data_IF_702143213671
#
_entry.id   IF_702143213671
#
_cell.length_a   1.000
_cell.length_b   1.000
_cell.length_c   1.000
_cell.angle_alpha   90.00
_cell.angle_beta   90.00
_cell.angle_gamma   90.00
#
_symmetry.space_group_name_H-M   'P 1'
#
loop_
_entity.id
_entity.type
_entity.pdbx_description
1 polymer ?
#
# COMPACT_ATOMS: atom_id res chain seq x y z
N UNK A 1 -40.56 -5.72 2.06
CA UNK A 1 -40.53 -4.48 3.01
C UNK A 1 -41.93 -4.96 4.00
N UNK A 2 -42.98 -5.23 3.86
CA UNK A 2 -44.18 -5.39 4.91
C UNK A 2 -44.06 -7.03 5.33
N UNK A 3 -43.49 -7.72 4.59
CA UNK A 3 -42.84 -9.21 5.11
C UNK A 3 -42.03 -9.28 5.69
N UNK A 4 -41.24 -8.23 6.11
CA UNK A 4 -39.57 -8.03 6.96
C UNK A 4 -40.19 -8.23 8.36
N UNK A 5 -39.48 -9.38 9.07
CA UNK A 5 -40.04 -9.60 10.78
C UNK A 5 -39.40 -7.98 11.16
N UNK A 6 -39.88 -7.55 12.17
CA UNK A 6 -40.10 -6.55 12.67
C UNK A 6 -41.10 -4.90 12.66
N UNK A 7 -41.55 -5.03 11.02
CA UNK A 7 -42.00 -4.11 10.39
C UNK A 7 -43.44 -4.59 10.17
N UNK A 8 -44.34 -3.45 11.74
CA UNK A 8 -46.12 -3.30 11.97
C UNK A 8 -46.71 -2.53 11.30
N UNK A 9 -46.29 -2.16 10.50
CA UNK A 9 -46.87 -1.16 9.23
C UNK A 9 -48.01 -1.53 8.35
N UNK A 10 -48.95 -0.66 8.19
CA UNK A 10 -49.86 -0.92 6.61
C UNK A 10 -48.99 -1.04 5.63
N UNK A 11 -49.36 -1.63 4.68
CA UNK A 11 -48.59 -1.60 3.31
C UNK A 11 -48.72 -0.29 2.93
N UNK A 12 -49.88 0.93 3.22
CA UNK A 12 -50.02 1.94 2.53
C UNK A 12 -49.28 3.01 3.16
N UNK A 13 -48.94 2.60 4.82
CA UNK A 13 -47.87 3.76 5.42
C UNK A 13 -46.60 3.37 4.82
N UNK A 14 -46.20 2.05 4.28
CA UNK A 14 -44.97 2.47 3.64
C UNK A 14 -44.73 2.53 2.10
N UNK A 15 -45.78 2.76 1.55
CA UNK A 15 -45.53 3.54 0.29
C UNK A 15 -44.83 5.07 0.64
N UNK A 16 -45.98 5.64 0.96
CA UNK A 16 -45.72 6.91 2.27
C UNK A 16 -44.36 7.50 2.06
N UNK A 17 -43.94 6.05 3.47
CA UNK A 17 -42.50 6.93 3.68
C UNK A 17 -41.58 6.40 2.57
N UNK A 18 -41.56 5.60 1.69
CA UNK A 18 -40.56 5.50 0.38
C UNK A 18 -41.17 6.74 -0.45
N UNK A 19 -42.40 7.01 -0.37
CA UNK A 19 -42.09 8.20 -1.50
C UNK A 19 -42.31 9.35 -0.85
N UNK A 20 -41.62 9.72 0.43
CA UNK A 20 -40.64 10.74 0.89
C UNK A 20 -39.28 10.55 0.95
N UNK A 21 -38.99 9.41 1.07
CA UNK A 21 -37.47 9.15 0.96
C UNK A 21 -36.96 9.43 -0.19
N UNK A 22 -38.00 9.22 -1.13
CA UNK A 22 -37.40 9.55 -3.00
C UNK A 22 -37.52 11.08 -2.90
N UNK A 23 -38.42 11.86 -2.51
CA UNK A 23 -38.69 12.95 -2.37
C UNK A 23 -37.61 13.99 -2.20
N UNK A 24 -36.85 13.09 -0.60
CA UNK A 24 -35.70 13.62 -0.03
C UNK A 24 -34.33 13.38 -0.44
N UNK A 25 -34.53 12.21 -1.71
CA UNK A 25 -33.25 11.74 -2.83
C UNK A 25 -32.97 11.10 -1.91
N UNK A 26 -33.04 10.07 -0.99
CA UNK A 26 -32.16 8.95 -0.44
C UNK A 26 -32.63 7.48 -1.38
N UNK A 27 -33.98 8.03 -2.36
CA UNK A 27 -34.25 6.80 -2.80
C UNK A 27 -34.31 6.85 -4.36
N UNK A 28 -34.37 6.43 -5.15
CA UNK A 28 -34.42 6.59 -6.91
C UNK A 28 -35.60 5.15 -7.53
N UNK A 29 -36.21 5.68 -8.27
CA UNK A 29 -36.61 4.21 -8.97
C UNK A 29 -35.92 4.52 -10.18
N UNK A 30 -34.76 3.26 -10.65
CA UNK A 30 -33.90 2.82 -11.88
C UNK A 30 -34.62 3.00 -13.15
N UNK A 31 -35.73 2.35 -12.99
CA UNK A 31 -37.21 1.90 -14.05
C UNK A 31 -38.27 1.95 -13.61
N UNK A 32 -39.37 2.36 -14.64
CA UNK A 32 -40.80 2.48 -13.95
C UNK A 32 -41.41 1.27 -13.47
N UNK A 33 -40.71 0.26 -13.93
CA UNK A 33 -40.91 -1.12 -13.22
C UNK A 33 -40.12 -1.69 -12.15
N UNK A 34 -39.32 -1.25 -11.84
CA UNK A 34 -38.36 -1.55 -10.78
C UNK A 34 -39.02 -1.38 -9.06
N UNK A 35 -38.62 -1.87 -8.43
CA UNK A 35 -38.10 -1.01 -7.11
C UNK A 35 -37.57 -0.03 -6.98
N UNK A 36 -37.89 0.80 -5.90
CA UNK A 36 -36.99 1.61 -5.11
C UNK A 36 -35.41 0.99 -5.07
N UNK A 37 -34.25 1.77 -5.20
CA UNK A 37 -33.49 1.72 -5.00
C UNK A 37 -32.36 2.71 -3.97
N UNK A 38 -31.62 2.51 -3.21
CA UNK A 38 -30.54 3.65 -2.16
C UNK A 38 -29.84 4.66 -2.91
N UNK A 39 -29.92 5.50 -3.19
CA UNK A 39 -28.99 6.51 -3.85
C UNK A 39 -27.53 6.70 -2.80
N UNK A 40 -26.12 7.39 -3.60
CA UNK A 40 -25.22 7.09 -2.20
C UNK A 40 -25.37 7.98 -1.54
N UNK A 41 -27.01 8.82 -1.05
CA UNK A 41 -27.29 9.65 0.40
C UNK A 41 -27.51 8.61 1.01
N UNK A 42 -28.43 7.82 0.41
CA UNK A 42 -29.31 6.77 1.25
C UNK A 42 -28.07 5.45 1.77
N UNK A 43 -27.43 5.20 0.81
CA UNK A 43 -26.16 4.10 1.55
C UNK A 43 -25.34 4.64 2.73
N UNK A 44 -25.31 6.41 2.47
CA UNK A 44 -24.62 6.94 3.73
C UNK A 44 -25.13 6.45 4.81
N UNK A 45 -26.33 7.30 4.85
CA UNK A 45 -27.49 7.50 5.84
C UNK A 45 -27.79 5.70 6.51
N UNK A 46 -27.42 4.71 5.90
CA UNK A 46 -27.76 3.63 6.38
C UNK A 46 -26.26 3.02 6.80
N UNK A 47 -24.92 3.41 6.51
CA UNK A 47 -24.20 2.78 6.65
C UNK A 47 -23.72 3.97 8.47
N UNK A 48 -23.79 5.37 8.15
CA UNK A 48 -23.76 5.66 9.62
C UNK A 48 -24.72 5.21 10.64
N UNK A 49 -25.69 4.76 10.81
CA UNK A 49 -26.71 4.30 11.92
C UNK A 49 -26.32 2.69 12.14
N UNK A 50 -25.32 1.76 11.17
CA UNK A 50 -25.12 0.57 11.56
C UNK A 50 -24.34 0.78 13.12
N UNK A 51 -24.99 -0.01 14.12
CA UNK A 51 -24.60 -0.36 15.00
C UNK A 51 -23.38 -0.81 15.25
N UNK A 52 -22.33 -0.07 16.77
CA UNK A 52 -21.56 -1.73 16.64
C UNK A 52 -22.28 -3.21 16.68
N UNK A 53 -22.52 -3.43 17.34
CA UNK A 53 -23.88 -4.43 17.33
C UNK A 53 -23.86 -5.27 16.00
N UNK A 54 -24.31 -4.46 15.06
CA UNK A 54 -24.88 -4.81 14.07
C UNK A 54 -23.26 -5.44 13.20
N UNK A 55 -22.33 -4.68 13.32
CA UNK A 55 -21.53 -4.67 12.52
C UNK A 55 -20.09 -6.11 13.35
N UNK A 56 -20.33 -6.37 14.85
CA UNK A 56 -20.28 -7.12 15.47
C UNK A 56 -20.80 -8.49 14.73
N UNK A 57 -22.11 -8.29 14.57
CA UNK A 57 -22.61 -9.95 13.97
C UNK A 57 -22.55 -10.40 12.55
N UNK A 58 -22.33 -9.17 12.01
CA UNK A 58 -21.74 -9.12 10.47
C UNK A 58 -20.05 -9.69 10.05
N UNK A 59 -19.23 -9.06 10.82
CA UNK A 59 -17.96 -9.09 11.19
C UNK A 59 -17.36 -10.60 12.01
N UNK A 60 -17.92 -11.32 12.36
CA UNK A 60 -17.24 -12.57 12.98
C UNK A 60 -16.42 -13.88 11.78
N UNK A 61 -15.68 -13.41 11.18
CA UNK A 61 -15.17 -14.31 10.56
C UNK A 61 -15.29 -15.82 11.27
N UNK A 62 -15.39 -16.69 9.85
CA UNK A 62 -15.90 -17.96 10.14
C UNK A 62 -14.89 -18.61 11.09
N UNK A 63 -14.58 -19.31 11.83
CA UNK A 63 -13.54 -20.68 12.33
C UNK A 63 -12.98 -20.91 11.36
N UNK A 64 -13.13 -21.33 9.93
CA UNK A 64 -12.25 -21.59 9.13
C UNK A 64 -11.25 -20.34 8.06
N UNK A 65 -12.00 -19.40 8.70
CA UNK A 65 -11.90 -17.62 8.39
C UNK A 65 -10.05 -17.62 8.67
N UNK A 66 -10.61 -17.51 10.45
CA UNK A 66 -9.52 -17.49 11.07
C UNK A 66 -8.75 -18.51 11.33
N UNK A 67 -8.67 -19.93 10.98
CA UNK A 67 -7.88 -20.65 10.67
C UNK A 67 -6.54 -20.60 9.24
N UNK A 68 -7.45 -19.96 8.76
CA UNK A 68 -6.37 -19.74 7.00
C UNK A 68 -5.68 -17.97 7.51
N UNK A 69 -6.12 -17.59 8.70
CA UNK A 69 -5.50 -16.48 8.71
C UNK A 69 -4.24 -16.59 9.74
N UNK A 70 -4.11 -17.67 10.42
CA UNK A 70 -3.54 -18.60 11.45
C UNK A 70 -2.19 -18.63 10.41
N UNK A 71 -2.75 -19.62 9.62
CA UNK A 71 -1.97 -20.57 8.57
C UNK A 71 -0.76 -19.70 8.30
N UNK A 72 -1.60 -18.77 7.31
CA UNK A 72 -0.87 -17.60 6.66
C UNK A 72 -0.01 -16.80 7.47
N UNK A 73 -0.12 -16.62 8.81
CA UNK A 73 1.28 -15.89 9.21
C UNK A 73 2.27 -16.70 10.18
N UNK A 74 1.53 -18.13 10.23
CA UNK A 74 3.02 -19.00 10.78
C UNK A 74 3.48 -19.81 9.43
N UNK A 75 3.47 -19.31 8.39
CA UNK A 75 4.57 -19.25 6.88
C UNK A 75 5.24 -18.52 6.45
N UNK A 76 4.94 -17.18 7.15
CA UNK A 76 5.29 -15.67 6.57
C UNK A 76 7.12 -15.61 7.28
N UNK A 77 8.00 -16.46 6.96
CA UNK A 77 9.47 -16.40 6.52
C UNK A 77 9.54 -15.58 5.11
N UNK A 78 8.75 -14.83 4.64
CA UNK A 78 8.95 -14.52 3.09
C UNK A 78 9.23 -13.27 3.02
N UNK A 79 10.17 -12.30 2.22
CA UNK A 79 10.18 -11.37 2.31
C UNK A 79 8.93 -10.50 1.97
N UNK A 80 8.91 -8.92 2.57
CA UNK A 80 7.43 -7.77 2.73
C UNK A 80 7.02 -8.02 1.61
N UNK A 81 7.40 -7.85 0.85
CA UNK A 81 6.33 -7.81 -0.59
C UNK A 81 5.43 -8.92 -1.03
N UNK A 82 5.74 -10.02 -0.88
CA UNK A 82 5.48 -11.19 -0.88
C UNK A 82 4.24 -11.50 0.10
N UNK A 83 4.55 -11.24 1.29
CA UNK A 83 3.67 -10.90 2.48
C UNK A 83 2.40 -9.82 1.99
N UNK A 84 2.91 -9.25 1.58
CA UNK A 84 1.86 -7.47 1.84
C UNK A 84 0.99 -8.25 0.15
N UNK A 85 1.31 -9.04 -0.76
CA UNK A 85 0.36 -9.47 -1.85
C UNK A 85 -0.06 -10.62 -1.46
N UNK A 86 0.13 -11.32 -0.88
CA UNK A 86 -0.95 -12.37 -0.57
C UNK A 86 -1.67 -11.97 0.44
N UNK A 87 -1.41 -11.41 1.12
CA UNK A 87 -2.56 -10.47 2.35
C UNK A 87 -3.57 -9.80 1.21
N UNK A 88 -3.33 -9.10 -0.08
CA UNK A 88 -4.54 -8.48 -0.41
C UNK A 88 -5.41 -9.83 -1.26
N UNK A 89 -4.53 -10.85 -1.23
CA UNK A 89 -5.09 -11.56 -2.02
C UNK A 89 -6.16 -12.36 -1.45
N UNK A 90 -5.50 -12.87 0.15
CA UNK A 90 -6.90 -13.06 1.23
C UNK A 90 -7.62 -12.01 1.48
N UNK A 91 -7.29 -11.05 1.41
CA UNK A 91 -8.66 -9.76 1.76
C UNK A 91 -9.65 -9.84 0.50
N UNK A 92 -9.13 -10.25 -0.51
CA UNK A 92 -9.72 -10.37 -1.35
C UNK A 92 -11.42 -11.55 -1.79
N UNK A 93 -10.12 -13.01 -1.15
CA UNK A 93 -10.97 -13.72 -1.40
C UNK A 93 -12.02 -13.70 0.02
N UNK A 94 -11.50 -13.14 1.26
CA UNK A 94 -12.80 -12.77 2.66
C UNK A 94 -14.01 -12.13 2.31
N UNK A 95 -13.83 -10.75 1.80
CA UNK A 95 -14.15 -9.91 1.30
C UNK A 95 -15.56 -10.14 -0.39
N UNK A 96 -14.71 -10.86 -1.25
CA UNK A 96 -15.17 -10.90 -2.54
C UNK A 96 -14.82 -9.92 -3.10
N UNK A 97 -14.14 -8.99 -2.68
CA UNK A 97 -14.28 -7.22 -3.75
C UNK A 97 -12.30 -7.62 -3.96
N UNK A 98 -12.52 -6.08 -4.88
CA UNK A 98 -11.08 -5.94 -5.19
C UNK A 98 -10.52 -5.37 -3.90
N UNK A 99 -9.38 -5.42 -3.32
CA UNK A 99 -8.65 -5.60 -2.12
C UNK A 99 -6.74 -4.73 -2.35
N UNK A 100 -7.07 -3.86 -1.98
CA UNK A 100 -5.32 -2.71 -1.81
C UNK A 100 -5.13 -2.95 -0.80
N UNK A 101 -3.82 -2.94 -0.69
CA UNK A 101 -2.56 -3.09 0.35
C UNK A 101 -1.64 -2.04 -0.26
N UNK A 102 -1.48 -1.39 0.74
CA UNK A 102 0.25 -0.33 0.57
C UNK A 102 1.04 -0.75 1.21
N UNK A 103 2.37 -0.76 0.78
CA UNK A 103 3.46 -1.04 1.35
C UNK A 103 3.73 0.05 2.43
N UNK A 104 4.66 0.09 3.47
CA UNK A 104 5.20 1.13 4.40
C UNK A 104 6.09 2.12 3.04
N UNK A 105 6.01 3.27 3.26
CA UNK A 105 6.88 4.27 2.64
C UNK A 105 8.35 4.21 3.25
N UNK A 106 9.18 3.62 2.16
CA UNK A 106 10.64 4.20 2.57
C UNK A 106 11.16 5.50 2.59
N UNK A 107 10.30 6.53 2.31
CA UNK A 107 10.14 8.02 2.54
C UNK A 107 10.31 8.46 3.97
N UNK A 108 9.59 7.60 5.06
CA UNK A 108 9.88 7.79 6.52
C UNK A 108 11.03 6.61 7.05
N UNK A 109 11.21 5.99 6.80
CA UNK A 109 12.39 4.60 7.14
C UNK A 109 14.03 5.37 7.53
N UNK A 110 14.55 5.34 8.12
CA UNK A 110 15.61 5.89 8.28
C UNK A 110 16.72 5.14 8.26
N UNK A 111 17.53 5.22 7.77
CA UNK A 111 18.58 4.22 7.41
C UNK A 111 19.81 3.79 9.12
N UNK A 112 19.48 2.31 9.05
CA UNK A 112 20.14 1.79 10.15
C UNK A 112 21.71 1.47 10.23
N UNK A 113 21.88 0.77 8.62
CA UNK A 113 23.09 0.60 7.95
C UNK A 113 23.12 0.71 6.60
N UNK A 114 24.62 0.78 5.83
CA UNK A 114 24.68 1.03 4.29
C UNK A 114 26.13 0.51 4.30
N UNK A 115 26.05 -0.97 3.41
CA UNK A 115 27.33 -1.40 3.20
C UNK A 115 27.48 -1.65 1.46
N UNK A 116 28.30 -1.93 0.54
CA UNK A 116 29.03 -2.09 -0.42
C UNK A 116 29.65 -3.22 -0.47
N UNK A 117 28.76 -4.19 -1.05
CA UNK A 117 29.68 -5.60 -1.69
C UNK A 117 29.70 -5.89 -2.41
N UNK A 118 31.44 -6.43 -3.11
CA UNK A 118 31.40 -6.17 -4.49
C UNK A 118 31.63 -8.18 -4.25
N UNK A 119 30.92 -8.30 -5.98
CA UNK A 119 30.12 -9.77 -6.42
C UNK A 119 31.17 -9.80 -7.23
N UNK A 120 32.22 -8.81 -7.74
CA UNK A 120 33.49 -9.04 -9.23
C UNK A 120 34.03 -7.65 -8.84
N UNK A 121 35.31 -7.66 -9.93
CA UNK A 121 36.07 -6.41 -9.84
C UNK A 121 35.26 -5.21 -10.47
N UNK A 122 33.66 -5.60 -11.38
CA UNK A 122 33.00 -4.54 -12.32
C UNK A 122 31.63 -4.41 -11.41
N UNK A 123 31.60 -5.12 -10.70
CA UNK A 123 30.10 -4.72 -10.06
C UNK A 123 29.66 -4.93 -8.79
N UNK A 124 29.23 -4.34 -8.09
CA UNK A 124 28.99 -4.28 -6.42
C UNK A 124 27.26 -4.19 -6.12
N UNK A 125 27.05 -4.40 -4.92
CA UNK A 125 25.73 -4.92 -4.66
C UNK A 125 25.58 -3.45 -3.44
N UNK A 126 25.23 -2.05 -3.61
CA UNK A 126 24.55 -1.53 -2.32
C UNK A 126 23.49 -1.98 -1.32
N UNK A 127 23.57 -2.68 -0.23
CA UNK A 127 22.56 -3.04 0.63
C UNK A 127 22.46 -1.91 1.83
N UNK A 128 21.41 -1.43 1.92
CA UNK A 128 21.10 -0.20 3.37
C UNK A 128 19.62 -1.18 3.73
N UNK A 129 19.89 -1.26 4.98
CA UNK A 129 18.87 -1.79 6.09
C UNK A 129 18.42 -0.50 6.89
N UNK A 130 17.03 -0.68 6.87
CA UNK A 130 16.31 0.24 7.46
C UNK A 130 15.77 0.16 8.77
N UNK A 131 15.15 0.86 9.23
CA UNK A 131 14.76 1.04 10.79
C UNK A 131 13.33 0.59 10.57
N UNK A 132 12.59 0.30 9.94
CA UNK A 132 11.36 -0.34 9.86
C UNK A 132 11.72 -2.37 9.44
N UNK A 133 13.04 -2.73 9.27
CA UNK A 133 13.55 -3.98 8.68
C UNK A 133 13.43 -3.88 7.39
N UNK A 134 12.99 -2.87 6.36
CA UNK A 134 13.21 -3.05 5.00
C UNK A 134 14.49 -2.94 4.32
N UNK A 135 15.19 -3.80 3.58
CA UNK A 135 16.46 -3.77 2.73
C UNK A 135 16.41 -3.47 1.75
N UNK A 136 16.69 -2.34 1.45
CA UNK A 136 17.22 -1.88 0.05
C UNK A 136 18.88 -2.22 -0.47
N UNK A 137 18.40 -2.90 -2.01
CA UNK A 137 19.75 -3.47 -2.30
C UNK A 137 19.87 -3.04 -4.05
N UNK A 138 20.75 -2.06 -4.36
CA UNK A 138 20.72 -1.11 -5.71
C UNK A 138 22.35 -2.29 -6.36
N UNK A 139 22.50 -2.32 -8.13
CA UNK A 139 23.60 -2.70 -8.17
C UNK A 139 24.32 -1.29 -8.71
N UNK A 140 25.43 -1.43 -8.11
CA UNK A 140 26.49 -0.68 -8.47
C UNK A 140 27.91 -1.11 -9.31
N UNK A 141 27.63 0.07 -10.27
CA UNK A 141 29.31 -0.43 -11.43
C UNK A 141 30.72 0.09 -10.69
N UNK A 142 31.84 -0.75 -10.63
CA UNK A 142 33.02 -0.33 -10.13
C UNK A 142 33.53 0.18 -11.47
N UNK A 143 34.00 1.31 -11.77
CA UNK A 143 35.51 2.18 -12.70
C UNK A 143 36.23 1.32 -12.67
N UNK A 144 36.76 0.80 -11.92
CA UNK A 144 37.99 0.09 -11.62
C UNK A 144 37.95 -0.94 -10.59
N UNK A 145 38.66 -2.15 -10.19
CA UNK A 145 38.78 -3.07 -9.40
C UNK A 145 38.60 -2.43 -7.93
N UNK A 146 37.73 -2.40 -6.97
CA UNK A 146 38.12 -2.09 -5.61
C UNK A 146 38.91 -2.82 -4.78
N UNK A 147 39.59 -2.15 -4.30
CA UNK A 147 40.91 -3.15 -3.48
C UNK A 147 39.66 -2.92 -1.92
N UNK A 148 39.94 -4.37 -1.25
CA UNK A 148 39.55 -4.58 0.11
C UNK A 148 39.51 -2.66 0.98
N UNK A 149 40.09 -2.32 1.36
CA UNK A 149 40.48 -1.53 1.73
C UNK A 149 39.81 -0.07 1.27
N UNK A 150 39.56 0.32 -0.03
CA UNK A 150 38.73 1.07 -0.75
C UNK A 150 37.22 0.75 -0.48
N UNK A 151 36.80 -1.17 -0.31
CA UNK A 151 35.27 -1.35 0.09
C UNK A 151 35.12 -0.74 1.86
N UNK A 152 36.24 -0.94 2.20
CA UNK A 152 35.84 -0.25 4.17
C UNK A 152 35.71 0.64 4.28
N UNK A 153 36.89 1.56 3.61
CA UNK A 153 36.84 3.08 3.77
C UNK A 153 35.42 3.51 3.07
N UNK A 154 34.56 3.11 2.27
CA UNK A 154 33.35 3.49 1.70
C UNK A 154 32.65 3.07 2.03
N UNK A 155 32.47 1.63 3.04
CA UNK A 155 31.41 1.30 3.86
C UNK A 155 31.48 2.01 5.35
N UNK A 156 32.57 2.92 5.72
CA UNK A 156 32.87 3.83 7.02
C UNK A 156 31.81 4.56 6.75
N UNK A 157 32.60 5.47 5.56
CA UNK A 157 31.64 6.79 4.77
C UNK A 157 30.09 6.73 4.68
N UNK A 158 29.57 5.50 4.22
CA UNK A 158 28.40 5.26 3.72
C UNK A 158 27.64 5.53 4.86
N UNK A 159 28.08 4.60 6.29
CA UNK A 159 27.60 4.62 7.27
C UNK A 159 27.54 6.14 7.68
N UNK A 160 28.49 6.81 7.81
CA UNK A 160 28.64 7.81 8.39
C UNK A 160 27.59 9.26 7.62
N UNK A 161 27.24 9.22 6.40
CA UNK A 161 26.83 9.78 5.42
C UNK A 161 25.11 9.26 5.75
N UNK A 162 24.40 8.10 5.51
CA UNK A 162 23.11 7.78 5.30
C UNK A 162 22.33 7.26 6.93
N UNK A 163 23.10 6.46 8.37
CA UNK A 163 22.30 6.13 9.33
C UNK A 163 22.09 7.89 9.72
N UNK A 164 20.94 6.60 10.55
CA UNK A 164 19.87 7.87 10.73
C UNK A 164 19.83 9.25 9.88
N UNK A 165 19.65 8.84 8.28
CA UNK A 165 18.63 9.87 7.61
C UNK A 165 17.74 8.91 6.81
N UNK A 166 16.66 9.55 6.60
CA UNK A 166 16.09 8.75 5.41
C UNK A 166 16.69 8.97 3.97
N UNK A 167 16.33 8.07 3.10
CA UNK A 167 16.89 7.69 2.02
C UNK A 167 16.56 8.70 0.79
N UNK A 168 15.59 9.49 1.28
CA UNK A 168 15.31 10.57 -0.01
C UNK A 168 15.67 12.11 0.07
N UNK A 169 16.26 12.15 1.65
CA UNK A 169 17.24 13.35 2.20
C UNK A 169 18.62 13.44 2.85
N UNK A 170 19.23 12.35 2.07
CA UNK A 170 20.67 12.29 1.98
C UNK A 170 21.43 13.10 1.64
N UNK A 171 22.17 14.55 1.57
CA UNK A 171 22.07 14.97 0.96
C UNK A 171 23.65 14.36 0.37
N UNK A 172 24.39 14.15 -0.87
CA UNK A 172 26.11 13.66 -0.49
C UNK A 172 26.64 14.27 -1.21
N UNK A 173 27.55 15.00 -0.47
CA UNK A 173 28.44 16.19 -0.89
C UNK A 173 29.64 16.09 -0.46
N UNK A 174 31.09 15.47 -1.58
CA UNK A 174 32.11 14.84 -1.65
C UNK A 174 32.75 15.18 -0.80
N UNK A 175 33.65 15.04 0.19
CA UNK A 175 34.75 15.57 0.80
C UNK A 175 35.86 15.28 -0.17
N UNK A 176 36.16 16.65 -0.16
CA UNK A 176 37.45 17.09 -1.16
C UNK A 176 38.81 17.56 0.12
N UNK A 177 40.09 16.64 0.08
CA UNK A 177 41.05 17.32 0.80
C UNK A 177 41.69 16.23 1.70
N UNK A 178 42.62 15.51 1.59
CA UNK A 178 43.49 14.47 2.25
C UNK A 178 44.97 14.73 1.48
N UNK A 179 45.53 14.04 2.47
CA UNK A 179 47.29 13.32 2.26
C UNK A 179 47.02 12.39 1.33
N UNK A 180 46.14 12.13 0.38
CA UNK A 180 46.49 10.89 -0.27
C UNK A 180 44.72 10.87 -1.21
N UNK A 181 45.25 12.33 -1.50
CA UNK A 181 44.08 12.82 -2.55
C UNK A 181 43.75 11.70 -3.62
N UNK A 182 44.35 10.76 -4.35
CA UNK A 182 43.59 9.98 -5.59
C UNK A 182 42.46 8.95 -4.94
N UNK A 183 43.52 8.09 -3.22
CA UNK A 183 42.49 7.13 -2.74
C UNK A 183 41.09 7.71 -2.56
N UNK A 184 40.98 8.89 -1.82
CA UNK A 184 39.64 9.77 -1.16
C UNK A 184 38.91 10.23 -2.56
N UNK A 185 39.35 10.43 -3.86
CA UNK A 185 38.86 10.38 -5.04
C UNK A 185 38.18 9.16 -5.04
N UNK A 186 38.61 8.29 -5.36
CA UNK A 186 38.08 7.04 -5.66
C UNK A 186 36.98 6.78 -4.82
N UNK A 187 37.16 6.31 -3.57
CA UNK A 187 35.99 6.14 -2.60
C UNK A 187 35.31 7.46 -2.61
N UNK A 188 35.18 8.74 -2.28
CA UNK A 188 33.94 9.20 -2.68
C UNK A 188 32.91 9.73 -3.99
N UNK A 189 33.95 9.16 -4.82
CA UNK A 189 33.01 8.25 -6.34
C UNK A 189 32.58 7.58 -5.77
N UNK A 190 32.69 6.09 -5.23
CA UNK A 190 32.14 4.96 -4.93
C UNK A 190 30.75 4.99 -4.06
N UNK A 191 31.37 6.22 -2.90
CA UNK A 191 30.31 6.26 -2.13
C UNK A 191 29.11 7.36 -2.48
N UNK A 192 30.12 8.28 -3.84
CA UNK A 192 28.33 8.97 -4.39
C UNK A 192 28.19 8.02 -5.58
N UNK A 193 28.09 7.43 -6.18
CA UNK A 193 27.35 6.28 -6.71
C UNK A 193 26.31 5.69 -5.87
N UNK A 194 26.73 4.71 -4.48
CA UNK A 194 26.01 4.06 -3.94
C UNK A 194 24.92 4.68 -3.21
N UNK A 195 25.24 5.97 -2.67
CA UNK A 195 23.99 6.89 -2.27
C UNK A 195 23.15 7.32 -3.81
N UNK A 196 23.95 7.85 -4.51
CA UNK A 196 23.03 7.68 -5.76
C UNK A 196 22.09 6.96 -6.38
N UNK A 197 22.30 5.81 -6.04
CA UNK A 197 21.38 4.31 -6.47
C UNK A 197 20.62 3.89 -5.19
N UNK A 198 21.27 4.13 -4.20
CA UNK A 198 19.88 3.65 -3.19
C UNK A 198 19.13 5.07 -2.84
N UNK A 199 19.31 6.33 -3.35
CA UNK A 199 18.67 7.36 -3.43
C UNK A 199 17.90 7.32 -4.48
N UNK A 200 17.77 7.28 -5.61
CA UNK A 200 17.09 7.39 -6.91
C UNK A 200 16.59 5.74 -7.36
N UNK A 201 16.85 5.08 -6.74
CA UNK A 201 15.92 3.76 -6.51
C UNK A 201 15.04 4.19 -5.81
N UNK A 202 13.60 4.12 -7.08
CA UNK A 202 12.43 4.86 -6.59
C UNK A 202 11.98 3.81 -5.43
N UNK A 203 12.14 4.05 -4.35
CA UNK A 203 10.72 4.05 -3.27
C UNK A 203 9.35 3.70 -3.99
N UNK A 204 8.96 2.93 -4.95
CA UNK A 204 7.69 2.92 -5.32
C UNK A 204 7.02 2.11 -3.81
N UNK A 205 6.05 3.41 -3.34
CA UNK A 205 4.80 2.84 -2.59
C UNK A 205 4.19 2.14 -3.65
N UNK A 206 4.58 0.70 -2.93
CA UNK A 206 4.29 -0.15 -3.17
C UNK A 206 2.71 -1.03 -3.19
N UNK A 207 2.24 -0.84 -3.75
CA UNK A 207 0.41 -0.93 -4.40
C UNK A 207 0.29 -2.61 -4.59
N UNK A 208 -0.05 -3.17 -3.64
CA UNK A 208 -0.59 -4.32 -4.18
C UNK A 208 -1.91 -4.67 -4.00
N UNK A 209 -2.56 -5.52 -5.53
CA UNK A 209 -3.88 -5.38 -5.72
C UNK A 209 -4.46 -7.03 -5.63
N UNK A 210 -5.66 -7.22 -5.12
CA UNK A 210 -5.77 -8.72 -5.21
C UNK A 210 -7.54 -8.59 -5.55
N UNK A 211 -7.67 -9.54 -6.20
CA UNK A 211 -9.30 -9.48 -6.20
C UNK A 211 -10.03 -8.72 -7.49
N UNK A 212 -9.08 -8.14 -8.39
CA UNK A 212 -9.56 -7.28 -9.49
C UNK A 212 -10.63 -8.18 -10.74
N UNK A 213 -10.31 -9.52 -10.58
CA UNK A 213 -12.05 -10.00 -11.50
C UNK A 213 -12.98 -10.27 -10.70
N UNK A 214 -12.79 -9.52 -9.30
CA UNK A 214 -14.23 -9.92 -9.05
C UNK A 214 -15.10 -8.02 -9.32
N UNK A 215 -14.07 -7.38 -9.41
CA UNK A 215 -15.10 -6.21 -9.95
C UNK A 215 -15.92 -6.59 -11.46
N UNK A 216 -15.44 -7.39 -12.21
CA UNK A 216 -16.66 -7.59 -13.45
C UNK A 216 -18.31 -8.13 -13.29
N UNK A 217 -17.94 -8.83 -11.56
CA UNK A 217 -19.60 -9.88 -11.66
C UNK A 217 -20.02 -8.62 -10.52
N UNK A 218 -19.39 -7.42 -10.28
CA UNK A 218 -20.12 -6.76 -8.96
C UNK A 218 -20.69 -4.93 -9.75
N UNK A 219 -20.25 -4.74 -10.84
CA UNK A 219 -20.69 -3.70 -11.34
C UNK A 219 -21.84 -3.97 -13.01
N UNK A 220 -22.99 -3.14 -13.47
CA UNK A 220 -23.18 -3.63 -14.63
C UNK A 220 -23.08 -2.35 -15.86
N UNK A 221 -22.30 -2.01 -15.34
CA UNK A 221 -21.42 -1.15 -16.36
C UNK A 221 -20.43 -1.04 -16.64
N UNK A 222 -19.67 -1.57 -17.87
CA UNK A 222 -18.54 -1.99 -18.31
C UNK A 222 -17.41 -0.48 -18.30
N UNK A 223 -17.98 0.42 -18.55
CA UNK A 223 -17.39 1.90 -18.28
C UNK A 223 -16.68 2.31 -17.03
N UNK A 224 -17.71 1.76 -15.75
CA UNK A 224 -17.31 1.71 -14.72
C UNK A 224 -15.95 1.21 -14.24
N UNK A 225 -16.11 -0.17 -14.47
CA UNK A 225 -15.34 -1.16 -14.38
C UNK A 225 -13.78 -0.80 -14.68
N UNK A 226 -14.07 -0.42 -16.38
CA UNK A 226 -12.91 0.02 -17.13
C UNK A 226 -12.35 1.56 -16.16
N UNK A 227 -12.93 2.22 -15.69
CA UNK A 227 -12.50 3.41 -14.99
C UNK A 227 -11.66 3.17 -13.49
N UNK A 228 -12.25 2.32 -13.00
CA UNK A 228 -11.45 1.81 -11.83
C UNK A 228 -10.41 1.20 -11.78
N UNK A 229 -10.12 0.06 -13.09
CA UNK A 229 -9.34 -0.55 -13.13
C UNK A 229 -7.85 0.75 -13.84
N UNK A 230 -8.50 0.87 -14.46
CA UNK A 230 -7.74 2.48 -14.93
C UNK A 230 -7.06 3.10 -13.57
N UNK A 231 -7.61 3.15 -12.55
CA UNK A 231 -7.72 4.16 -11.53
C UNK A 231 -6.21 3.25 -10.87
N UNK A 232 -6.71 1.60 -10.49
CA UNK A 232 -6.06 0.69 -9.69
C UNK A 232 -4.66 0.65 -10.60
N UNK A 233 -4.35 0.83 -11.42
CA UNK A 233 -3.22 0.89 -12.68
C UNK A 233 -1.87 2.30 -11.93
N UNK A 234 -2.78 2.64 -11.57
CA UNK A 234 -2.39 4.48 -11.31
C UNK A 234 -1.67 4.50 -9.90
N UNK A 235 -0.50 3.75 -9.35
CA UNK A 235 -0.09 3.45 -8.12
C UNK A 235 -0.15 4.66 -7.28
N UNK A 236 0.39 5.93 -7.90
CA UNK A 236 0.28 7.12 -6.83
C UNK A 236 -1.32 7.44 -6.95
N UNK A 237 -2.34 7.31 -7.44
CA UNK A 237 -3.69 7.69 -7.04
C UNK A 237 -4.37 7.06 -6.29
N UNK A 238 -3.63 5.67 -5.91
CA UNK A 238 -4.26 4.77 -5.42
C UNK A 238 -3.92 5.07 -3.75
N UNK A 239 -2.51 4.73 -3.78
CA UNK A 239 -1.96 5.15 -2.47
C UNK A 239 -2.30 6.54 -2.31
N UNK A 240 -2.70 7.99 -2.86
CA UNK A 240 -2.99 9.02 -2.22
C UNK A 240 -4.36 9.22 -1.93
N UNK A 241 -5.21 8.13 -2.37
CA UNK A 241 -6.72 8.14 -1.84
C UNK A 241 -6.75 6.50 -0.55
N UNK A 242 -5.87 6.23 -0.23
CA UNK A 242 -5.89 4.91 0.80
C UNK A 242 -5.13 6.24 1.96
N UNK A 243 -3.94 7.06 1.51
CA UNK A 243 -3.22 8.10 2.84
C UNK A 243 -4.45 8.91 3.00
N UNK A 244 -5.53 10.04 2.21
CA UNK A 244 -6.94 10.58 2.79
C UNK A 244 -7.54 9.48 3.27
N UNK A 245 -8.01 8.48 3.19
CA UNK A 245 -8.86 7.84 3.56
C UNK A 245 -7.89 7.39 4.83
N UNK A 246 -6.99 7.05 5.69
CA UNK A 246 -6.41 7.04 6.50
C UNK A 246 -6.36 8.05 7.42
N UNK A 247 -5.57 9.74 6.99
CA UNK A 247 -5.69 10.26 8.14
C UNK A 247 -7.24 10.78 8.13
N UNK A 248 -8.16 10.32 7.95
CA UNK A 248 -9.82 11.24 8.32
C UNK A 248 -10.52 9.75 9.10
N UNK A 249 -9.55 8.34 9.88
CA UNK A 249 -9.67 7.13 9.82
C UNK A 249 -10.74 6.42 9.13
N UNK A 250 -11.09 5.14 9.46
CA UNK A 250 -11.42 3.77 9.12
C UNK A 250 -12.68 4.17 8.63
N UNK A 251 -13.08 4.77 7.59
CA UNK A 251 -14.76 5.18 7.59
C UNK A 251 -14.83 4.39 5.69
N UNK A 252 -16.47 4.14 5.97
CA UNK A 252 -16.73 3.96 4.39
C UNK A 252 -16.93 5.14 4.06
N UNK A 253 -16.05 5.79 2.63
CA UNK A 253 -16.51 7.06 2.10
C UNK A 253 -17.44 6.93 0.90
#
# INVERSE_FOLDING_TARGET
MASLPGVSVSPATIRNDMAALEADGFLVQPHTSAGRVPTDKGYRLYVDHLTSTDVAKAGRLSAVSSQRLGDFFDSAHVRLEETLHRTSLLLAQLTNYTAVVTGPSVSEAVVRSAHVVSLNDRVGTVVAVLSNGDIESEQIDFATPPSEMHIALANARLNETLVGKTLGQAPFEPRHGGSDAGVDAEVEALVGRAVAAVSGGHSRDSVFVGGTASLTTSFDAVEVVRSVLETLEQQYVVVSLVRDMLSRGVSVA
#
